data_IF_525932879931
#
_entry.id   IF_525932879931
#
_cell.length_a   1.000
_cell.length_b   1.000
_cell.length_c   1.000
_cell.angle_alpha   90.00
_cell.angle_beta   90.00
_cell.angle_gamma   90.00
#
_symmetry.space_group_name_H-M   'P 1'
#
loop_
_entity.id
_entity.type
_entity.pdbx_description
1 polymer ?
#
# COMPACT_ATOMS: atom_id res chain seq x y z
N UNK A 1 -6.17 -28.61 36.29
CA UNK A 1 -6.41 -27.84 35.18
C UNK A 1 -6.03 -26.54 35.43
N UNK A 2 -5.42 -25.81 35.33
CA UNK A 2 -4.98 -24.07 35.14
C UNK A 2 -5.64 -22.99 34.48
N UNK A 3 -5.88 -21.89 34.91
CA UNK A 3 -6.42 -20.66 34.27
C UNK A 3 -5.08 -20.48 33.10
N UNK A 4 -5.77 -20.66 32.26
CA UNK A 4 -4.61 -20.18 30.72
C UNK A 4 -4.71 -19.00 30.34
N UNK A 5 -6.12 -17.80 30.38
CA UNK A 5 -5.96 -16.91 30.01
C UNK A 5 -6.87 -15.71 30.76
N UNK A 6 -6.48 -14.93 31.01
CA UNK A 6 -7.81 -14.07 32.04
C UNK A 6 -8.02 -13.11 31.33
N UNK A 7 -9.49 -12.53 31.41
CA UNK A 7 -10.07 -11.29 30.30
C UNK A 7 -10.47 -10.73 31.43
N UNK A 8 -10.16 -9.25 30.83
CA UNK A 8 -10.76 -7.86 31.85
C UNK A 8 -12.38 -7.59 30.89
N UNK A 9 -13.33 -7.84 31.07
CA UNK A 9 -14.85 -7.67 30.49
C UNK A 9 -15.39 -6.20 30.84
N UNK A 10 -15.10 -5.67 31.66
CA UNK A 10 -15.72 -4.43 32.10
C UNK A 10 -15.41 -3.63 32.95
N UNK A 11 -15.94 -2.31 33.02
CA UNK A 11 -15.75 -1.22 34.15
C UNK A 11 -14.89 -0.29 33.44
N UNK A 12 -15.25 1.04 33.03
CA UNK A 12 -14.47 2.18 32.96
C UNK A 12 -13.14 2.35 33.39
N UNK A 13 -13.29 2.27 34.94
CA UNK A 13 -12.37 2.40 35.71
C UNK A 13 -11.58 0.83 35.79
N UNK A 14 -12.29 -0.30 35.88
CA UNK A 14 -11.57 -1.62 35.90
C UNK A 14 -10.58 -1.77 34.58
N UNK A 15 -10.95 -1.22 33.14
CA UNK A 15 -10.33 -0.90 31.88
C UNK A 15 -8.68 -0.22 32.56
N UNK A 16 -9.11 0.73 32.46
CA UNK A 16 -8.05 2.06 33.16
C UNK A 16 -7.00 1.26 34.52
N UNK A 17 -7.29 0.53 34.80
CA UNK A 17 -6.27 0.26 35.95
C UNK A 17 -5.92 -0.79 35.30
N UNK A 18 -6.36 -1.91 34.33
CA UNK A 18 -6.08 -3.00 33.50
C UNK A 18 -5.50 -2.62 32.55
N UNK A 19 -5.17 -1.40 31.81
CA UNK A 19 -4.26 -0.82 30.52
C UNK A 19 -3.27 0.03 31.39
N UNK A 20 -3.64 -0.39 32.30
CA UNK A 20 -1.89 0.78 32.98
C UNK A 20 -1.11 -0.70 33.67
N UNK A 21 -1.86 -1.85 33.67
CA UNK A 21 -1.07 -2.79 33.93
C UNK A 21 0.15 -3.32 32.97
N UNK A 22 1.10 -3.79 33.67
CA UNK A 22 2.55 -4.16 32.53
C UNK A 22 2.22 -5.84 32.03
N UNK A 23 1.21 -6.45 33.05
CA UNK A 23 0.35 -7.42 32.19
C UNK A 23 -0.63 -7.39 31.40
N UNK A 24 -1.08 -6.35 31.05
CA UNK A 24 -2.24 -6.48 29.93
C UNK A 24 -1.38 -6.12 28.43
N UNK A 25 -1.61 -7.14 28.04
CA UNK A 25 -0.99 -8.11 27.14
C UNK A 25 -1.52 -7.24 25.45
N UNK A 26 -2.40 -7.23 25.41
CA UNK A 26 -3.51 -7.21 24.02
C UNK A 26 -4.62 -6.26 24.81
N UNK A 27 -5.58 -5.60 23.62
CA UNK A 27 -6.75 -4.58 23.71
C UNK A 27 -7.46 -5.89 22.79
N UNK A 28 -8.52 -6.01 22.72
CA UNK A 28 -9.75 -6.70 21.86
C UNK A 28 -10.64 -5.86 21.67
N UNK A 29 -10.98 -4.80 20.47
CA UNK A 29 -12.37 -4.05 20.63
C UNK A 29 -13.28 -4.12 20.01
N UNK A 30 -14.00 -3.91 19.94
CA UNK A 30 -15.31 -3.60 18.78
C UNK A 30 -15.54 -2.56 19.26
N UNK A 31 -15.28 -1.20 17.98
CA UNK A 31 -16.07 -0.40 17.60
C UNK A 31 -17.06 -0.28 16.77
N UNK A 32 -18.22 0.97 17.25
CA UNK A 32 -19.19 0.19 16.90
C UNK A 32 -19.28 2.01 16.14
N UNK A 33 -19.93 2.21 15.13
CA UNK A 33 -20.05 3.46 14.70
C UNK A 33 -21.77 3.63 14.13
N UNK A 34 -22.12 4.69 14.99
CA UNK A 34 -23.48 4.90 14.57
C UNK A 34 -23.94 4.69 12.61
N UNK A 35 -25.21 4.29 12.48
CA UNK A 35 -25.46 4.82 11.17
C UNK A 35 -25.16 6.29 10.89
N UNK A 36 -24.99 6.45 9.39
CA UNK A 36 -24.47 7.91 8.79
C UNK A 36 -25.74 8.68 9.48
N UNK A 37 -26.70 8.61 9.34
CA UNK A 37 -28.35 9.27 9.00
C UNK A 37 -28.52 9.61 10.88
N UNK A 38 -27.72 8.95 11.72
CA UNK A 38 -27.94 9.14 13.14
C UNK A 38 -26.65 9.13 13.86
N UNK A 39 -26.09 9.80 13.94
CA UNK A 39 -24.84 10.01 14.28
C UNK A 39 -24.68 9.98 15.90
N UNK A 40 -25.97 10.77 16.43
CA UNK A 40 -26.07 11.01 17.74
C UNK A 40 -27.31 9.67 18.91
N UNK A 41 -27.33 8.31 17.83
CA UNK A 41 -28.19 7.04 17.89
C UNK A 41 -27.75 6.46 19.70
N UNK A 42 -26.35 6.59 19.94
CA UNK A 42 -26.25 6.08 21.08
C UNK A 42 -25.54 7.01 22.13
N UNK A 43 -26.14 6.97 23.39
CA UNK A 43 -25.79 7.48 24.68
C UNK A 43 -25.26 7.19 25.22
N UNK A 44 -23.98 7.61 25.82
CA UNK A 44 -23.22 7.11 26.70
C UNK A 44 -22.91 7.47 28.12
N UNK A 45 -22.43 7.27 29.11
CA UNK A 45 -21.92 7.57 30.47
C UNK A 45 -20.70 7.05 30.85
N UNK A 46 -20.16 6.31 30.38
CA UNK A 46 -19.16 5.55 30.81
C UNK A 46 -17.79 5.46 28.94
N UNK A 47 -17.03 5.88 29.19
CA UNK A 47 -15.93 5.86 28.23
C UNK A 47 -14.85 4.76 28.10
N UNK A 48 -14.16 4.21 27.53
CA UNK A 48 -13.00 3.19 27.13
C UNK A 48 -12.19 4.65 27.23
N UNK A 49 -11.46 4.36 28.20
CA UNK A 49 -9.89 5.20 28.53
C UNK A 49 -8.81 5.15 27.03
N UNK A 50 -8.54 6.32 27.02
CA UNK A 50 -7.65 6.62 25.97
C UNK A 50 -6.74 5.60 25.61
N UNK A 51 -6.45 5.05 24.29
CA UNK A 51 -5.27 4.36 24.42
C UNK A 51 -4.17 4.55 24.20
N UNK A 52 -3.61 4.69 24.72
CA UNK A 52 -2.08 4.52 24.80
C UNK A 52 -1.04 4.56 23.89
N UNK A 53 -0.69 5.05 22.28
CA UNK A 53 0.29 4.45 21.55
C UNK A 53 1.59 3.99 22.01
N UNK A 54 2.09 4.74 22.99
CA UNK A 54 3.62 4.58 23.61
C UNK A 54 3.24 3.07 24.23
N UNK A 55 1.98 2.89 24.93
CA UNK A 55 1.65 1.58 25.62
C UNK A 55 1.40 0.36 24.44
N UNK A 56 0.54 0.98 23.32
CA UNK A 56 0.06 -0.32 22.65
C UNK A 56 -0.28 -0.02 21.08
N UNK A 57 -0.11 -1.08 20.18
CA UNK A 57 0.29 -0.67 18.99
C UNK A 57 -1.22 -1.36 18.24
N UNK A 58 -1.89 -0.61 17.35
CA UNK A 58 -3.01 -1.46 16.55
C UNK A 58 -2.05 -2.48 15.58
N UNK A 59 -2.65 -3.95 15.85
CA UNK A 59 -1.73 -5.08 15.06
C UNK A 59 -2.73 -5.42 13.81
N UNK A 60 -4.23 -5.91 14.43
CA UNK A 60 -4.52 -6.16 13.14
C UNK A 60 -6.37 -5.48 13.45
N UNK A 61 -6.83 -5.35 11.97
CA UNK A 61 -7.70 -5.15 12.52
C UNK A 61 -9.28 -5.78 11.30
N UNK A 62 -10.22 -6.12 11.63
CA UNK A 62 -11.03 -7.24 10.93
C UNK A 62 -11.26 -5.65 9.44
N UNK A 63 -12.04 -6.13 8.58
CA UNK A 63 -13.11 -5.29 7.36
C UNK A 63 -14.08 -5.19 8.56
N UNK A 64 -14.96 -3.54 8.41
CA UNK A 64 -15.84 -2.94 8.97
C UNK A 64 -17.39 -4.31 8.62
N UNK A 65 -18.07 -4.34 9.12
CA UNK A 65 -19.16 -5.19 8.71
C UNK A 65 -20.46 -3.95 9.27
N UNK A 66 -21.60 -4.09 8.08
CA UNK A 66 -22.78 -3.21 8.53
C UNK A 66 -24.03 -3.90 8.93
N UNK A 67 -24.47 -3.40 10.13
CA UNK A 67 -25.65 -4.10 11.21
C UNK A 67 -26.55 -3.90 10.45
N UNK A 68 -28.20 -4.55 11.05
CA UNK A 68 -29.44 -4.37 10.38
C UNK A 68 -30.12 -2.87 10.68
N UNK A 69 -29.37 -2.63 11.83
CA UNK A 69 -29.91 -1.30 12.02
C UNK A 69 -29.04 -0.02 11.68
N UNK A 70 -28.13 0.01 10.47
CA UNK A 70 -27.34 0.70 9.83
C UNK A 70 -26.35 0.86 10.56
N UNK A 71 -25.64 0.70 12.04
CA UNK A 71 -24.18 0.60 12.37
C UNK A 71 -23.61 -0.45 11.99
N UNK A 72 -21.93 0.23 11.99
CA UNK A 72 -20.90 -0.34 11.33
C UNK A 72 -20.26 -0.91 12.40
N UNK A 73 -19.47 -2.05 12.09
CA UNK A 73 -18.81 -2.53 13.48
C UNK A 73 -17.78 -3.03 12.88
N UNK A 74 -16.43 -2.92 13.82
CA UNK A 74 -14.99 -3.34 13.62
C UNK A 74 -14.27 -4.07 14.37
N UNK A 75 -13.56 -5.27 14.29
CA UNK A 75 -12.98 -5.61 15.46
C UNK A 75 -11.69 -5.04 15.19
N UNK A 76 -10.93 -4.52 16.04
CA UNK A 76 -9.74 -4.15 16.35
C UNK A 76 -8.61 -5.05 17.06
N UNK A 77 -7.20 -5.06 17.17
CA UNK A 77 -6.37 -6.29 17.94
C UNK A 77 -5.32 -5.57 18.25
N UNK A 78 -5.09 -4.64 19.47
CA UNK A 78 -3.67 -4.15 19.61
C UNK A 78 -3.29 -4.93 20.71
N UNK A 79 -1.89 -4.71 20.36
CA UNK A 79 -0.73 -5.21 21.57
C UNK A 79 0.15 -4.46 22.24
N UNK A 80 0.41 -4.68 22.96
CA UNK A 80 1.48 -4.06 24.65
C UNK A 80 2.64 -3.87 23.87
N UNK A 81 3.06 -2.87 23.79
CA UNK A 81 4.73 -2.40 23.65
C UNK A 81 5.52 -1.86 24.77
N UNK A 82 6.68 -2.23 24.49
CA UNK A 82 7.84 -2.10 25.75
C UNK A 82 8.13 -0.74 25.32
N UNK A 83 8.16 0.59 25.97
CA UNK A 83 8.43 1.73 26.70
C UNK A 83 9.71 2.21 25.58
N UNK A 84 10.55 1.75 25.95
CA UNK A 84 12.04 1.72 25.88
C UNK A 84 12.38 1.33 24.22
N UNK A 85 11.83 0.33 23.85
CA UNK A 85 12.23 -0.42 22.61
C UNK A 85 10.85 -0.33 21.33
N UNK A 86 9.81 -0.01 21.83
CA UNK A 86 8.64 0.32 21.01
C UNK A 86 8.02 -0.98 20.14
N UNK A 87 9.01 -2.75 20.85
CA UNK A 87 8.92 -3.15 20.33
C UNK A 87 7.63 -4.42 21.06
N UNK A 88 6.74 -5.01 20.60
CA UNK A 88 5.61 -5.65 21.22
C UNK A 88 6.52 -6.71 22.71
N UNK A 89 5.72 -6.59 23.84
CA UNK A 89 5.84 -7.19 24.76
C UNK A 89 5.29 -8.77 24.50
N UNK A 90 6.14 -9.76 23.86
CA UNK A 90 5.76 -10.93 23.85
C UNK A 90 6.68 -11.79 25.53
N UNK A 91 5.75 -12.38 26.24
CA UNK A 91 6.66 -13.26 26.83
C UNK A 91 7.02 -14.58 26.40
N UNK A 92 8.76 -13.97 26.16
CA UNK A 92 9.54 -14.98 25.93
C UNK A 92 9.81 -15.44 24.66
N UNK A 93 10.09 -14.45 23.54
CA UNK A 93 11.20 -14.87 22.02
C UNK A 93 10.03 -15.73 21.17
N UNK A 94 9.10 -14.64 20.54
CA UNK A 94 8.29 -14.82 18.96
C UNK A 94 7.21 -14.05 18.99
N UNK A 95 7.25 -13.55 18.10
CA UNK A 95 6.88 -12.20 18.25
C UNK A 95 5.00 -11.59 18.75
N UNK A 96 4.28 -12.91 18.72
CA UNK A 96 3.50 -12.92 18.99
C UNK A 96 2.77 -14.39 19.52
N UNK A 97 2.47 -14.43 20.66
CA UNK A 97 1.80 -15.99 21.39
C UNK A 97 0.86 -16.19 20.51
N UNK A 98 0.99 -17.89 20.64
CA UNK A 98 -0.63 -18.37 19.65
C UNK A 98 -1.74 -18.06 20.39
N UNK A 99 -2.78 -17.47 19.60
CA UNK A 99 -3.84 -17.27 19.96
C UNK A 99 -4.26 -15.91 20.31
N UNK A 100 -2.81 -14.65 20.29
CA UNK A 100 -2.72 -13.86 20.79
C UNK A 100 -3.69 -12.29 20.37
N UNK A 101 -4.18 -13.15 18.85
CA UNK A 101 -4.97 -12.33 17.70
C UNK A 101 -7.01 -12.43 18.11
N UNK A 102 -7.83 -11.89 18.27
CA UNK A 102 -9.09 -12.31 18.22
C UNK A 102 -9.70 -13.40 17.31
N UNK A 103 -10.26 -14.05 17.26
CA UNK A 103 -10.51 -15.30 16.39
C UNK A 103 -11.30 -14.23 15.16
N UNK A 104 -10.74 -14.80 13.82
CA UNK A 104 -11.15 -14.41 12.79
C UNK A 104 -10.67 -12.90 12.67
N UNK A 105 -9.47 -12.01 13.75
CA UNK A 105 -8.95 -10.90 12.86
C UNK A 105 -7.68 -11.61 12.57
N UNK A 106 -7.30 -11.00 11.51
CA UNK A 106 -5.56 -11.28 10.86
C UNK A 106 -4.95 -9.84 10.38
N UNK A 107 -3.15 -10.12 10.40
CA UNK A 107 -2.77 -8.94 9.90
C UNK A 107 -3.36 -8.93 8.50
N UNK A 108 -3.04 -7.76 7.79
CA UNK A 108 -3.50 -7.24 6.60
C UNK A 108 -2.09 -8.26 5.59
N UNK A 109 -1.13 -8.03 5.90
CA UNK A 109 0.00 -8.22 5.58
C UNK A 109 -0.22 -9.84 5.12
N UNK A 110 -0.75 -10.77 5.79
CA UNK A 110 -0.55 -11.95 5.86
C UNK A 110 -1.00 -12.32 4.00
N UNK A 111 -1.84 -11.17 3.30
CA UNK A 111 -2.75 -11.60 2.23
C UNK A 111 -1.62 -11.86 1.18
N UNK A 112 -0.70 -10.66 1.12
CA UNK A 112 0.70 -11.28 0.51
C UNK A 112 1.77 -11.93 0.80
N UNK A 113 1.69 -12.89 2.31
CA UNK A 113 2.34 -13.90 2.85
C UNK A 113 2.17 -15.08 2.16
N UNK A 114 0.24 -15.09 2.10
CA UNK A 114 -0.28 -16.66 1.78
C UNK A 114 -0.06 -16.43 0.30
N UNK A 115 -0.38 -15.44 -0.46
CA UNK A 115 -0.09 -15.53 -1.42
C UNK A 115 1.23 -15.85 -1.97
N UNK A 116 2.14 -15.58 -1.58
CA UNK A 116 3.73 -15.59 -2.15
C UNK A 116 3.76 -17.34 -1.89
N UNK A 117 3.19 -17.83 -0.63
CA UNK A 117 3.63 -19.58 -0.05
C UNK A 117 2.71 -20.04 -1.09
N UNK A 118 1.29 -19.61 -1.47
CA UNK A 118 0.25 -20.85 -2.51
C UNK A 118 1.00 -20.83 -3.69
N UNK A 119 1.66 -19.36 -4.11
CA UNK A 119 2.32 -19.48 -5.62
C UNK A 119 3.59 -20.62 -5.96
N UNK A 120 4.52 -20.28 -4.41
CA UNK A 120 5.69 -21.15 -4.57
C UNK A 120 5.28 -22.65 -3.89
N UNK A 121 4.03 -23.30 -3.38
CA UNK A 121 3.66 -24.73 -3.48
C UNK A 121 2.76 -25.22 -4.35
N UNK A 122 2.05 -24.29 -4.88
CA UNK A 122 0.91 -24.53 -6.35
C UNK A 122 1.43 -23.60 -7.48
N UNK A 123 2.05 -23.13 -7.84
CA UNK A 123 1.73 -21.78 -8.77
C UNK A 123 2.62 -22.90 -9.84
N UNK A 124 2.52 -22.47 -11.68
CA UNK A 124 3.07 -22.76 -12.69
C UNK A 124 4.36 -22.16 -12.81
N UNK A 125 5.13 -23.30 -13.09
CA UNK A 125 6.26 -23.33 -13.37
C UNK A 125 6.29 -22.55 -15.09
N UNK A 126 6.88 -21.63 -15.21
CA UNK A 126 7.09 -21.02 -16.52
C UNK A 126 8.60 -20.12 -16.92
N UNK A 127 8.75 -20.38 -18.19
CA UNK A 127 10.01 -19.64 -18.46
C UNK A 127 9.22 -17.94 -18.83
N UNK A 128 10.66 -16.94 -18.83
CA UNK A 128 10.29 -15.54 -19.23
C UNK A 128 11.23 -15.01 -19.97
N UNK A 129 11.12 -14.03 -20.55
CA UNK A 129 11.45 -13.01 -21.23
C UNK A 129 13.01 -12.45 -20.52
N UNK A 130 13.19 -12.65 -19.34
CA UNK A 130 14.64 -12.62 -18.84
C UNK A 130 15.07 -13.77 -18.92
N UNK A 131 14.73 -15.06 -19.10
CA UNK A 131 15.71 -15.94 -18.68
C UNK A 131 15.78 -16.40 -17.17
N UNK A 132 15.35 -16.04 -16.22
CA UNK A 132 15.24 -16.26 -14.54
C UNK A 132 14.36 -17.59 -14.73
N UNK A 133 13.35 -17.56 -15.31
CA UNK A 133 11.82 -18.39 -14.66
C UNK A 133 11.41 -18.01 -13.94
N UNK A 134 9.84 -18.38 -13.60
CA UNK A 134 8.58 -17.73 -12.83
C UNK A 134 8.16 -19.23 -12.34
N UNK A 135 7.49 -19.00 -11.10
CA UNK A 135 6.29 -19.83 -10.50
C UNK A 135 5.10 -18.50 -10.23
N UNK A 136 4.39 -18.97 -10.73
CA UNK A 136 2.96 -18.16 -11.47
C UNK A 136 1.64 -18.80 -11.65
N UNK A 137 0.60 -17.81 -10.58
CA UNK A 137 -0.91 -17.57 -10.66
C UNK A 137 -1.33 -17.07 -11.33
N UNK A 138 -2.23 -17.04 -11.88
CA UNK A 138 -3.47 -16.05 -12.61
C UNK A 138 -4.48 -15.31 -11.94
N UNK A 139 -4.94 -14.17 -11.75
CA UNK A 139 -5.64 -13.96 -11.12
C UNK A 139 -6.16 -13.81 -9.52
N UNK A 140 -5.42 -13.05 -9.11
CA UNK A 140 -5.22 -13.20 -7.59
C UNK A 140 -5.76 -11.52 -6.67
N UNK A 141 -6.16 -11.00 -6.14
CA UNK A 141 -6.58 -10.23 -5.49
C UNK A 141 -5.78 -10.00 -3.78
N UNK A 142 -5.63 -8.73 -3.43
CA UNK A 142 -5.42 -8.24 -1.86
C UNK A 142 -6.23 -7.03 -1.60
N UNK A 143 -6.81 -6.61 -0.67
CA UNK A 143 -7.13 -5.69 0.02
C UNK A 143 -6.50 -4.78 1.48
N UNK A 144 -6.31 -3.67 1.55
CA UNK A 144 -5.60 -3.20 2.53
C UNK A 144 -6.52 -2.15 3.23
N UNK A 145 -6.71 -1.63 4.03
CA UNK A 145 -7.67 -0.68 5.18
C UNK A 145 -6.65 0.56 5.66
N UNK A 146 -6.61 1.95 4.75
CA UNK A 146 -6.13 2.83 4.71
C UNK A 146 -6.52 3.75 6.12
N UNK A 147 -7.51 3.51 6.87
CA UNK A 147 -8.49 4.46 7.81
C UNK A 147 -7.42 4.55 8.84
N UNK A 148 -6.65 3.36 9.15
CA UNK A 148 -5.76 3.86 10.23
C UNK A 148 -4.08 3.18 10.21
N UNK A 149 -4.12 2.51 9.34
CA UNK A 149 -2.31 2.26 9.31
C UNK A 149 -2.34 2.77 7.68
N UNK A 150 -0.72 2.17 7.17
CA UNK A 150 -0.02 2.12 6.15
C UNK A 150 0.40 1.11 5.72
N UNK A 151 -0.04 0.35 4.34
CA UNK A 151 0.25 -1.38 3.89
C UNK A 151 1.77 -0.95 3.62
N UNK A 152 2.67 -0.66 4.27
CA UNK A 152 4.41 -0.93 3.92
C UNK A 152 4.58 -1.90 4.92
N UNK A 153 5.08 -2.89 3.95
CA UNK A 153 5.23 -4.48 4.65
C UNK A 153 6.63 -3.88 5.67
N UNK A 154 6.11 -5.07 6.51
CA UNK A 154 7.34 -4.96 7.99
C UNK A 154 7.70 -6.42 7.42
N UNK A 155 7.47 -7.43 7.15
CA UNK A 155 7.73 -8.73 7.05
C UNK A 155 9.49 -8.77 6.20
N UNK A 156 9.99 -7.91 5.25
CA UNK A 156 10.76 -7.22 5.06
C UNK A 156 11.01 -5.58 5.33
N UNK A 157 12.20 -4.95 5.21
CA UNK A 157 12.35 -3.12 5.13
C UNK A 157 12.04 -2.99 3.25
N UNK A 158 10.99 -2.24 3.29
CA UNK A 158 10.66 -1.47 2.07
C UNK A 158 11.35 -0.56 1.47
N UNK A 159 11.49 0.33 0.21
CA UNK A 159 12.47 1.36 0.49
C UNK A 159 11.39 2.99 0.49
N UNK A 160 11.20 2.74 1.43
CA UNK A 160 10.40 4.01 1.75
C UNK A 160 10.46 5.36 0.61
N UNK A 161 11.54 5.62 0.79
CA UNK A 161 11.94 7.13 -0.46
C UNK A 161 11.61 6.98 -1.63
N UNK A 162 11.66 5.67 -2.20
CA UNK A 162 11.92 5.48 -3.28
C UNK A 162 10.54 5.24 -3.78
N UNK A 163 9.71 4.52 -3.40
CA UNK A 163 8.50 4.61 -3.30
C UNK A 163 7.54 5.89 -3.50
N UNK A 164 8.00 6.79 -2.64
CA UNK A 164 7.04 8.47 -2.41
C UNK A 164 7.71 8.85 -3.98
N UNK A 165 8.78 8.99 -3.91
CA UNK A 165 9.55 9.92 -5.20
C UNK A 165 9.15 9.61 -6.20
N UNK A 166 9.03 8.21 -6.08
CA UNK A 166 9.12 7.55 -7.88
C UNK A 166 7.43 8.10 -7.91
N UNK A 167 6.20 8.25 -7.23
CA UNK A 167 5.15 8.36 -7.21
C UNK A 167 4.96 9.80 -7.32
N UNK A 168 5.72 10.80 -6.91
CA UNK A 168 5.84 12.25 -7.14
C UNK A 168 6.23 12.32 -8.32
N UNK A 169 6.79 11.39 -9.28
CA UNK A 169 7.86 11.23 -10.26
C UNK A 169 6.41 11.46 -11.48
N UNK A 170 5.63 9.98 -11.05
CA UNK A 170 4.48 9.36 -12.22
C UNK A 170 3.46 10.89 -12.05
N UNK A 171 3.28 11.49 -10.44
CA UNK A 171 2.42 12.43 -10.52
C UNK A 171 2.61 13.69 -11.60
N UNK A 172 4.00 14.18 -11.43
CA UNK A 172 4.58 15.51 -12.27
C UNK A 172 4.89 14.70 -14.06
N UNK A 173 4.02 13.80 -14.18
CA UNK A 173 4.12 13.42 -15.72
C UNK A 173 5.65 13.19 -16.09
N UNK A 174 6.51 13.04 -15.69
CA UNK A 174 7.93 12.75 -15.51
C UNK A 174 8.55 11.37 -16.18
N UNK A 175 9.53 11.46 -17.44
CA UNK A 175 9.48 10.44 -18.05
C UNK A 175 11.25 10.18 -18.34
N UNK A 176 11.78 10.95 -17.63
CA UNK A 176 13.50 11.18 -17.23
C UNK A 176 13.84 10.42 -15.89
N UNK A 177 14.46 8.94 -16.01
CA UNK A 177 15.26 8.77 -15.11
C UNK A 177 16.58 9.30 -14.43
N UNK A 178 16.37 9.86 -14.68
CA UNK A 178 17.72 11.47 -14.42
C UNK A 178 17.40 11.55 -13.17
N UNK A 179 16.28 12.08 -13.44
CA UNK A 179 15.46 12.84 -11.93
C UNK A 179 15.19 12.13 -11.02
N UNK A 180 15.62 10.99 -11.06
CA UNK A 180 15.15 9.88 -9.84
C UNK A 180 16.53 9.59 -9.12
N UNK A 181 17.64 9.58 -10.80
CA UNK A 181 18.65 9.30 -10.31
C UNK A 181 19.68 10.38 -9.55
N UNK A 182 19.19 11.60 -9.80
CA UNK A 182 19.52 13.38 -9.05
C UNK A 182 19.16 13.13 -7.45
N UNK A 183 18.11 12.46 -7.09
CA UNK A 183 18.39 11.92 -5.70
C UNK A 183 18.37 10.66 -5.50
N UNK A 184 19.18 10.17 -5.69
CA UNK A 184 20.24 8.95 -5.43
C UNK A 184 18.88 7.65 -5.19
N UNK A 185 18.30 7.63 -6.59
CA UNK A 185 17.03 6.87 -6.80
C UNK A 185 16.98 6.13 -7.87
N UNK A 186 17.74 4.98 -8.25
CA UNK A 186 18.26 3.70 -9.21
C UNK A 186 16.89 2.86 -9.60
N UNK A 187 16.02 2.86 -8.86
CA UNK A 187 14.70 2.21 -9.74
C UNK A 187 14.55 1.30 -11.08
N UNK A 188 14.72 2.94 -11.76
CA UNK A 188 14.93 2.96 -12.99
C UNK A 188 15.71 2.66 -14.10
N UNK A 189 17.23 2.45 -13.23
CA UNK A 189 18.48 2.72 -14.21
C UNK A 189 18.74 1.43 -14.96
N UNK A 190 17.86 0.19 -14.83
CA UNK A 190 18.51 -1.23 -15.49
C UNK A 190 17.56 -0.87 -17.23
N UNK A 191 16.12 -0.31 -16.66
CA UNK A 191 15.51 -0.04 -18.26
C UNK A 191 15.79 1.08 -18.55
N UNK A 192 16.17 2.22 -18.03
CA UNK A 192 16.88 3.47 -18.41
C UNK A 192 18.28 3.22 -19.24
N UNK A 193 19.17 2.38 -19.18
CA UNK A 193 20.61 2.06 -19.42
C UNK A 193 20.29 2.01 -21.30
N UNK A 194 21.27 2.80 -21.60
CA UNK A 194 22.06 2.31 -23.14
C UNK A 194 21.63 1.24 -23.48
N UNK A 195 22.29 0.00 -22.81
CA UNK A 195 22.25 -1.12 -23.38
C UNK A 195 20.76 -1.79 -23.34
N UNK A 196 20.14 -1.68 -22.42
CA UNK A 196 19.06 -1.91 -22.39
C UNK A 196 17.98 -1.39 -23.69
N UNK A 197 17.93 0.26 -23.60
CA UNK A 197 17.14 0.89 -24.98
C UNK A 197 17.56 0.33 -26.24
N UNK A 198 19.14 0.10 -26.49
CA UNK A 198 19.27 -0.50 -27.72
C UNK A 198 18.30 -2.14 -27.83
N UNK A 199 18.41 -2.69 -27.00
CA UNK A 199 17.84 -4.07 -26.96
C UNK A 199 16.50 -4.37 -27.20
N UNK A 200 15.65 -2.94 -26.95
CA UNK A 200 14.21 -2.88 -27.03
C UNK A 200 13.77 -2.14 -28.13
N UNK A 201 15.24 -1.70 -29.17
CA UNK A 201 14.86 -1.33 -30.36
C UNK A 201 14.65 0.56 -30.05
N UNK A 202 14.56 1.09 -29.30
CA UNK A 202 14.78 2.61 -28.33
C UNK A 202 16.44 3.24 -28.69
N UNK A 203 16.83 2.88 -29.58
CA UNK A 203 18.51 3.36 -29.93
C UNK A 203 18.63 4.66 -30.21
N UNK A 204 17.46 5.59 -31.05
CA UNK A 204 17.63 6.93 -30.93
C UNK A 204 17.27 7.48 -29.66
N UNK A 205 16.30 7.00 -28.82
CA UNK A 205 16.48 7.62 -27.26
C UNK A 205 17.32 7.97 -26.70
N UNK A 206 17.91 8.76 -25.99
CA UNK A 206 18.93 9.45 -24.98
C UNK A 206 18.63 8.48 -23.96
N UNK A 207 19.56 7.92 -22.91
CA UNK A 207 20.01 7.52 -22.18
C UNK A 207 19.19 7.90 -21.08
N UNK A 208 18.09 7.31 -20.25
CA UNK A 208 17.38 7.66 -19.23
C UNK A 208 15.94 7.95 -19.47
N UNK A 209 15.75 8.13 -21.05
CA UNK A 209 14.61 8.42 -21.56
C UNK A 209 14.19 7.15 -21.69
N UNK A 210 12.59 7.30 -20.92
CA UNK A 210 11.47 6.25 -20.72
C UNK A 210 10.89 6.25 -21.49
N UNK A 211 10.76 7.11 -22.50
CA UNK A 211 9.48 7.41 -23.56
C UNK A 211 8.22 7.70 -22.72
N UNK A 212 6.87 7.05 -23.20
CA UNK A 212 6.18 7.74 -22.74
C UNK A 212 5.06 6.49 -21.65
N UNK A 213 6.22 6.41 -20.57
CA UNK A 213 5.61 5.49 -19.77
C UNK A 213 4.79 6.10 -18.64
N UNK A 214 4.43 5.69 -17.00
CA UNK A 214 3.35 6.25 -16.55
C UNK A 214 3.18 7.84 -16.28
N UNK A 215 3.50 8.54 -15.63
CA UNK A 215 3.15 9.76 -15.79
C UNK A 215 2.67 10.15 -16.91
N UNK A 216 3.71 10.35 -17.94
CA UNK A 216 3.16 11.03 -19.06
C UNK A 216 1.59 10.27 -19.66
N UNK A 217 1.16 8.78 -19.50
CA UNK A 217 0.10 8.24 -19.77
C UNK A 217 -0.99 9.22 -18.57
N UNK A 218 -0.63 9.56 -17.20
CA UNK A 218 -1.81 10.60 -16.71
C UNK A 218 -1.51 11.61 -16.54
N UNK A 219 -1.10 12.45 -17.43
CA UNK A 219 -1.01 13.74 -17.46
C UNK A 219 -0.77 14.04 -18.98
N UNK A 220 -0.91 13.63 -20.02
CA UNK A 220 -0.39 13.71 -21.29
C UNK A 220 -1.70 12.70 -22.27
N UNK A 221 -2.09 11.70 -21.82
CA UNK A 221 -2.41 10.83 -22.44
C UNK A 221 -3.12 11.12 -23.87
N UNK A 222 -2.45 10.39 -24.74
CA UNK A 222 -2.52 10.80 -26.47
C UNK A 222 -2.07 11.95 -26.69
N UNK A 223 -1.07 12.06 -26.33
CA UNK A 223 0.18 13.17 -26.80
C UNK A 223 1.08 12.09 -27.54
N UNK A 224 1.15 13.30 -28.54
CA UNK A 224 2.75 12.59 -29.47
C UNK A 224 3.67 12.86 -28.53
N UNK A 225 4.63 11.73 -27.99
CA UNK A 225 6.07 12.32 -27.32
C UNK A 225 6.70 12.11 -28.19
N UNK A 226 7.94 13.19 -28.01
CA UNK A 226 8.86 13.45 -28.48
C UNK A 226 10.21 12.96 -27.91
N UNK A 227 10.42 13.74 -26.74
CA UNK A 227 11.76 13.24 -25.51
C UNK A 227 11.39 13.77 -24.84
N UNK A 228 12.34 13.48 -23.57
CA UNK A 228 12.27 13.32 -22.08
C UNK A 228 11.88 15.03 -21.60
N UNK A 229 12.63 16.09 -22.60
CA UNK A 229 12.86 17.74 -22.50
C UNK A 229 11.43 18.27 -22.57
N UNK A 230 10.75 17.56 -23.84
CA UNK A 230 9.67 19.02 -24.29
C UNK A 230 9.12 18.74 -23.29
N UNK A 231 7.84 19.91 -23.43
CA UNK A 231 7.28 20.86 -22.95
C UNK A 231 5.94 19.74 -23.41
N UNK A 232 5.53 19.27 -22.68
CA UNK A 232 4.03 18.65 -22.94
C UNK A 232 2.61 19.47 -22.24
N UNK A 233 2.90 20.97 -21.71
CA UNK A 233 1.90 21.37 -21.11
C UNK A 233 0.88 21.46 -22.14
N UNK A 234 -0.62 21.27 -21.32
CA UNK A 234 -1.67 21.45 -22.29
C UNK A 234 -1.85 20.33 -23.35
N UNK A 235 -0.84 19.10 -23.65
CA UNK A 235 -1.28 18.89 -24.82
C UNK A 235 -1.81 17.06 -24.18
N UNK A 236 -2.74 16.42 -25.02
CA UNK A 236 -3.08 15.24 -24.50
C UNK A 236 -4.32 15.51 -23.38
N UNK A 237 -4.79 14.30 -22.78
CA UNK A 237 -5.88 14.22 -21.65
C UNK A 237 -5.07 14.35 -20.68
N UNK A 238 -5.45 15.01 -19.72
CA UNK A 238 -4.67 15.10 -18.17
C UNK A 238 -5.60 14.30 -17.31
N UNK A 239 -5.50 13.02 -17.18
CA UNK A 239 -6.52 11.83 -16.36
C UNK A 239 -6.71 12.38 -14.71
N UNK A 240 -5.38 12.62 -14.40
CA UNK A 240 -4.96 13.10 -12.85
C UNK A 240 -5.82 13.79 -12.31
N UNK A 241 -5.79 15.23 -13.60
CA UNK A 241 -7.19 16.05 -12.90
C UNK A 241 -8.12 15.77 -13.41
N UNK A 242 -8.84 15.65 -14.18
CA UNK A 242 -10.37 14.76 -14.40
C UNK A 242 -10.24 14.32 -13.45
N UNK A 243 -9.37 13.58 -12.67
CA UNK A 243 -10.34 11.81 -11.51
C UNK A 243 -10.36 13.10 -10.69
N UNK A 244 -9.37 13.70 -10.20
CA UNK A 244 -9.39 15.06 -8.97
C UNK A 244 -10.77 16.03 -9.20
N UNK A 245 -10.98 16.10 -10.27
CA UNK A 245 -12.25 17.43 -10.64
C UNK A 245 -13.45 16.25 -10.30
N UNK A 246 -13.60 14.85 -10.92
CA UNK A 246 -14.72 13.93 -10.71
C UNK A 246 -14.91 13.66 -8.95
N UNK A 247 -14.06 13.44 -8.31
CA UNK A 247 -13.87 13.18 -7.08
C UNK A 247 -14.63 14.18 -6.57
N UNK A 248 -13.88 15.41 -6.42
CA UNK A 248 -14.98 16.94 -6.20
C UNK A 248 -16.34 17.23 -6.51
N UNK A 249 -16.67 17.01 -7.45
CA UNK A 249 -17.58 17.32 -8.49
C UNK A 249 -19.01 16.41 -8.71
N UNK A 250 -18.31 15.42 -9.35
CA UNK A 250 -19.61 14.04 -9.23
C UNK A 250 -19.18 13.05 -8.38
N UNK A 251 -18.64 13.31 -7.14
CA UNK A 251 -18.34 11.83 -6.61
C UNK A 251 -18.78 10.46 -6.50
N UNK A 252 -20.07 10.22 -6.92
CA UNK A 252 -20.89 9.38 -7.29
C UNK A 252 -20.77 8.65 -8.24
N UNK A 253 -19.77 9.76 -9.50
CA UNK A 253 -19.25 9.15 -11.06
C UNK A 253 -18.87 7.27 -10.87
N UNK A 254 -19.34 6.49 -11.78
CA UNK A 254 -18.78 4.86 -11.36
C UNK A 254 -17.50 4.64 -12.63
N UNK A 255 -16.91 5.97 -13.19
CA UNK A 255 -16.06 6.24 -14.26
C UNK A 255 -14.78 6.88 -14.30
N UNK A 256 -14.66 7.23 -12.50
CA UNK A 256 -13.33 7.76 -12.22
C UNK A 256 -12.27 6.86 -11.80
N UNK A 257 -11.89 6.77 -13.21
CA UNK A 257 -10.49 6.13 -13.97
C UNK A 257 -9.34 7.00 -14.39
N UNK A 258 -7.95 6.36 -13.94
CA UNK A 258 -6.55 6.65 -14.04
C UNK A 258 -6.01 5.54 -14.92
N UNK A 259 -5.78 5.31 -16.49
CA UNK A 259 -5.03 4.44 -17.23
C UNK A 259 -3.43 4.73 -17.97
N UNK A 260 -2.75 3.82 -17.53
CA UNK A 260 -1.54 3.77 -18.38
C UNK A 260 -1.06 3.24 -19.65
N UNK A 261 -2.52 2.28 -19.64
CA UNK A 261 -2.10 1.22 -21.30
C UNK A 261 -2.36 1.87 -22.11
N UNK A 262 -2.11 2.29 -23.09
CA UNK A 262 -1.86 2.81 -24.17
C UNK A 262 -1.94 1.83 -25.15
N UNK A 263 -2.25 1.21 -26.12
CA UNK A 263 -2.03 0.67 -27.35
C UNK A 263 -0.90 1.21 -28.26
N UNK A 264 -1.57 2.55 -28.64
CA UNK A 264 -1.00 3.00 -29.61
C UNK A 264 0.98 3.50 -29.17
N UNK A 265 0.98 3.60 -27.85
CA UNK A 265 2.47 4.24 -27.47
C UNK A 265 3.14 2.84 -27.01
N UNK A 266 2.75 1.84 -26.83
CA UNK A 266 3.24 0.50 -26.30
C UNK A 266 4.77 0.20 -26.72
N UNK A 267 4.68 0.79 -28.20
CA UNK A 267 6.25 0.29 -28.59
C UNK A 267 6.90 1.29 -28.38
N UNK A 268 6.79 2.64 -27.93
CA UNK A 268 7.70 4.03 -27.27
C UNK A 268 7.93 3.58 -25.91
N UNK A 269 7.57 3.12 -25.31
CA UNK A 269 8.14 3.11 -23.71
C UNK A 269 9.13 2.06 -23.55
N UNK A 270 10.12 2.60 -22.65
CA UNK A 270 11.16 1.34 -21.97
C UNK A 270 10.45 0.28 -21.57
N UNK A 271 9.25 0.12 -20.75
CA UNK A 271 9.11 -0.86 -20.23
C UNK A 271 7.03 -0.55 -20.02
N UNK A 272 6.46 -1.28 -20.40
CA UNK A 272 4.86 -1.58 -21.02
C UNK A 272 4.58 -1.86 -19.60
N UNK A 273 3.60 -0.72 -18.94
CA UNK A 273 2.52 -0.57 -17.77
C UNK A 273 2.51 -1.27 -17.27
N UNK A 274 3.13 -2.16 -16.02
CA UNK A 274 2.51 -3.45 -14.93
C UNK A 274 1.17 -2.59 -14.36
N UNK A 275 1.40 -1.76 -13.33
CA UNK A 275 0.32 -1.09 -12.79
C UNK A 275 -1.09 -0.54 -14.08
N UNK A 276 -1.79 -1.12 -14.74
CA UNK A 276 -2.04 -0.68 -15.82
C UNK A 276 -3.06 0.05 -15.99
N UNK A 277 -4.08 0.18 -14.94
CA UNK A 277 -5.25 0.77 -14.49
C UNK A 277 -5.38 1.08 -13.28
N UNK A 278 -6.12 2.52 -12.32
CA UNK A 278 -7.05 1.82 -11.17
C UNK A 278 -8.67 2.87 -11.18
N UNK A 279 -8.97 2.23 -10.60
CA UNK A 279 -10.42 3.25 -10.36
C UNK A 279 -10.78 3.55 -8.50
N UNK A 280 -11.26 4.39 -9.08
CA UNK A 280 -11.58 5.38 -7.60
C UNK A 280 -13.02 5.46 -7.40
N UNK A 281 -13.66 5.16 -6.33
CA UNK A 281 -14.68 4.86 -4.99
C UNK A 281 -14.51 5.93 -4.21
N UNK A 282 -16.01 6.85 -4.39
CA UNK A 282 -16.41 7.70 -3.03
C UNK A 282 -17.40 7.48 -2.32
N UNK A 283 -17.47 6.55 -0.95
CA UNK A 283 -18.53 6.75 -0.44
C UNK A 283 -18.59 7.24 1.54
N UNK A 284 -19.15 7.22 2.15
CA UNK A 284 -19.18 7.84 3.27
C UNK A 284 -18.25 8.87 3.40
N UNK A 285 -17.70 9.93 2.95
CA UNK A 285 -16.66 10.91 3.20
C UNK A 285 -15.41 10.21 2.87
N UNK A 286 -15.16 9.09 2.57
CA UNK A 286 -14.17 7.93 2.12
C UNK A 286 -13.80 7.98 0.73
N UNK A 287 -12.31 7.67 0.00
CA UNK A 287 -11.98 7.02 -1.22
C UNK A 287 -11.18 5.90 -1.28
N UNK A 288 -12.08 5.22 -1.51
CA UNK A 288 -11.41 3.78 -2.57
C UNK A 288 -10.80 3.73 -3.74
N UNK A 289 -9.33 3.01 -3.54
CA UNK A 289 -8.72 2.75 -4.96
C UNK A 289 -8.87 1.34 -5.45
N UNK A 290 -9.22 0.34 -6.22
CA UNK A 290 -8.67 -0.39 -6.98
C UNK A 290 -8.01 -0.45 -8.06
N UNK A 291 -6.63 -1.15 -7.79
CA UNK A 291 -6.19 -0.95 -8.65
C UNK A 291 -5.68 -2.60 -9.57
N UNK A 292 -5.93 -2.37 -10.99
CA UNK A 292 -5.16 -3.71 -12.14
C UNK A 292 -3.89 -3.75 -12.11
N UNK A 293 -3.24 -4.93 -11.60
CA UNK A 293 -1.80 -4.92 -12.33
C UNK A 293 -1.80 -6.13 -12.93
N UNK A 294 -0.95 -6.31 -14.47
CA UNK A 294 -1.09 -7.36 -15.14
C UNK A 294 0.28 -8.30 -15.13
N UNK A 295 1.23 -7.78 -14.61
CA UNK A 295 2.28 -8.66 -14.33
C UNK A 295 2.71 -8.47 -13.11
N UNK A 296 2.92 -9.17 -11.42
CA UNK A 296 3.02 -8.62 -10.45
C UNK A 296 3.88 -9.71 -9.74
N UNK A 297 5.69 -8.67 -9.94
CA UNK A 297 6.43 -9.93 -9.06
C UNK A 297 6.65 -9.52 -7.26
N UNK A 298 6.02 -10.61 -6.94
CA UNK A 298 5.45 -10.62 -5.62
C UNK A 298 7.59 -10.63 -4.67
N UNK A 299 8.62 -10.66 -5.68
CA UNK A 299 9.70 -10.01 -4.88
C UNK A 299 10.35 -8.96 -4.53
N UNK A 300 10.39 -7.82 -5.55
CA UNK A 300 10.46 -6.63 -5.39
C UNK A 300 9.31 -5.49 -6.08
N UNK A 301 8.21 -5.72 -7.10
CA UNK A 301 7.63 -4.96 -7.45
C UNK A 301 6.43 -4.52 -6.25
N UNK A 302 5.91 -5.84 -6.09
CA UNK A 302 4.16 -5.95 -5.74
C UNK A 302 4.46 -5.33 -4.20
N UNK A 303 5.56 -5.48 -3.23
CA UNK A 303 5.81 -4.19 -2.32
C UNK A 303 5.42 -2.96 -2.28
N UNK A 304 6.37 -2.76 -3.40
CA UNK A 304 6.47 -1.04 -3.78
C UNK A 304 5.17 -0.39 -4.25
N UNK A 305 4.49 -1.25 -4.93
CA UNK A 305 3.14 -1.09 -5.82
C UNK A 305 2.08 -0.81 -4.91
N UNK A 306 1.89 -2.10 -3.49
CA UNK A 306 1.11 -2.14 -2.38
C UNK A 306 1.09 -0.47 -1.70
N UNK A 307 2.26 -0.04 -1.55
CA UNK A 307 3.02 0.87 -0.69
C UNK A 307 2.57 2.65 -1.71
N UNK A 308 2.81 2.42 -2.81
CA UNK A 308 2.90 3.28 -3.71
C UNK A 308 1.04 3.59 -4.35
N UNK A 309 0.63 2.76 -4.82
CA UNK A 309 -1.04 3.27 -4.73
C UNK A 309 -2.08 3.37 -3.57
N UNK A 310 -1.63 2.99 -2.18
CA UNK A 310 -2.03 3.28 -1.47
C UNK A 310 -1.65 5.21 -0.66
N UNK A 311 -0.23 5.30 -1.05
CA UNK A 311 -0.08 6.90 -0.80
C UNK A 311 -0.44 7.77 -1.82
N UNK A 312 -0.90 7.12 -3.05
CA UNK A 312 -1.64 7.85 -4.43
C UNK A 312 -2.97 8.10 -3.51
N UNK A 313 -3.65 6.88 -3.35
CA UNK A 313 -5.43 7.21 -2.75
C UNK A 313 -5.13 8.01 -1.32
N UNK A 314 -4.34 7.99 -0.72
CA UNK A 314 -3.85 9.14 0.67
C UNK A 314 -3.83 10.47 0.29
N UNK A 315 -3.33 10.41 -0.86
CA UNK A 315 -3.14 12.41 -1.61
C UNK A 315 -3.89 12.62 -1.75
N UNK A 316 -4.79 11.33 -2.84
CA UNK A 316 -6.12 12.17 -3.61
C UNK A 316 -7.13 12.19 -2.93
N UNK A 317 -7.10 11.46 -2.02
CA UNK A 317 -8.04 11.79 -0.18
C UNK A 317 -7.95 13.30 -0.22
N UNK A 318 -6.88 13.50 0.26
CA UNK A 318 -6.11 14.96 1.19
C UNK A 318 -6.81 15.83 0.33
N UNK A 319 -6.52 15.98 -1.02
CA UNK A 319 -6.42 17.18 -1.91
C UNK A 319 -8.06 17.33 -2.42
N UNK A 320 -9.11 16.28 -2.10
CA UNK A 320 -10.18 16.25 -2.07
C UNK A 320 -10.93 16.63 -1.10
N UNK A 321 -10.30 16.41 0.39
CA UNK A 321 -11.27 16.85 1.26
C UNK A 321 -11.78 15.13 2.16
N UNK A 322 -11.12 13.74 1.24
CA UNK A 322 -12.21 12.79 2.35
C UNK A 322 -10.87 12.24 3.05
N UNK A 323 -11.52 11.30 3.87
CA UNK A 323 -10.50 10.57 4.55
C UNK A 323 -9.96 9.07 3.18
N UNK A 324 -9.25 8.13 3.64
CA UNK A 324 -8.74 7.20 3.02
C UNK A 324 -9.45 5.91 3.39
N UNK A 325 -10.10 5.41 2.63
CA UNK A 325 -10.63 4.00 2.78
C UNK A 325 -10.00 2.68 2.32
N UNK A 326 -10.17 1.90 1.41
CA UNK A 326 -9.67 0.59 0.68
C UNK A 326 -8.52 0.57 0.05
N UNK A 327 -7.72 0.30 -0.13
CA UNK A 327 -6.70 -0.16 -1.44
C UNK A 327 -6.74 -1.58 -1.53
N UNK A 328 -7.24 -1.55 -2.64
CA UNK A 328 -7.66 -3.09 -3.43
C UNK A 328 -6.69 -3.22 -4.83
N UNK A 329 -5.79 -4.16 -4.76
CA UNK A 329 -4.88 -4.54 -5.61
C UNK A 329 -5.17 -6.07 -6.09
N UNK A 330 -5.75 -5.60 -7.56
CA UNK A 330 -6.33 -6.70 -8.44
C UNK A 330 -4.74 -7.30 -9.71
N UNK A 331 -4.16 -8.46 -9.36
CA UNK A 331 -3.41 -8.93 -9.78
C UNK A 331 -3.56 -9.83 -11.29
N UNK A 332 -3.04 -9.82 -12.25
CA UNK A 332 -3.34 -10.49 -13.70
C UNK A 332 -2.00 -12.00 -12.97
N UNK A 333 -0.60 -11.48 -13.71
CA UNK A 333 0.00 -12.52 -13.47
C UNK A 333 1.23 -12.13 -12.58
N UNK A 334 0.24 -13.19 -11.11
CA UNK A 334 1.22 -12.93 -10.61
C UNK A 334 2.19 -14.15 -9.67
N UNK A 335 3.43 -13.39 -10.05
CA UNK A 335 5.04 -14.63 -10.20
C UNK A 335 5.78 -14.28 -9.03
N UNK A 336 6.67 -15.57 -9.09
CA UNK A 336 7.79 -15.41 -7.55
C UNK A 336 9.07 -15.83 -9.10
N UNK A 337 10.03 -14.88 -9.39
CA UNK A 337 11.18 -15.12 -9.65
C UNK A 337 11.82 -16.66 -9.07
N UNK A 338 12.43 -17.34 -9.95
CA UNK A 338 13.37 -18.05 -9.50
C UNK A 338 13.94 -18.29 -8.48
N UNK A 339 14.85 -17.20 -9.50
CA UNK A 339 16.12 -16.81 -7.69
C UNK A 339 15.33 -15.90 -6.99
N UNK A 340 14.39 -15.75 -6.41
CA UNK A 340 13.71 -15.20 -5.07
C UNK A 340 12.99 -15.98 -4.36
N UNK A 341 13.08 -17.35 -4.74
CA UNK A 341 12.36 -18.95 -4.21
C UNK A 341 13.16 -18.22 -2.53
N UNK A 342 14.35 -18.85 -2.65
CA UNK A 342 14.62 -18.65 -1.22
C UNK A 342 15.32 -17.51 -0.57
N UNK A 343 14.79 -16.09 -1.17
CA UNK A 343 14.73 -14.86 -0.17
C UNK A 343 13.62 -14.86 0.14
N UNK A 344 12.84 -15.47 -0.53
CA UNK A 344 11.05 -15.15 0.00
C UNK A 344 10.72 -16.46 1.07
N UNK A 345 11.51 -17.29 0.87
CA UNK A 345 11.12 -18.61 1.69
C UNK A 345 11.72 -17.25 3.34
N UNK A 346 12.45 -17.05 3.44
CA UNK A 346 13.36 -16.26 4.45
C UNK A 346 12.31 -15.22 5.14
N UNK A 347 11.59 -14.30 4.38
CA UNK A 347 10.85 -13.45 4.11
C UNK A 347 9.12 -14.21 5.44
N UNK A 348 9.24 -15.45 4.52
CA UNK A 348 7.90 -16.50 5.10
C UNK A 348 7.65 -16.17 6.62
N UNK A 349 9.70 -17.09 7.06
CA UNK A 349 9.74 -17.21 8.22
C UNK A 349 9.78 -15.95 9.65
N UNK A 350 9.26 -14.89 8.68
CA UNK A 350 8.99 -13.52 9.44
C UNK A 350 7.59 -12.95 10.08
N UNK A 351 7.20 -12.85 11.16
CA UNK A 351 6.01 -12.60 11.45
C UNK A 351 6.10 -11.07 11.53
N UNK A 352 4.34 -10.76 10.80
CA UNK A 352 4.49 -9.87 10.50
C UNK A 352 4.32 -8.77 12.07
N UNK A 353 4.66 -7.49 12.11
CA UNK A 353 4.79 -6.10 13.18
C UNK A 353 3.74 -5.69 12.47
N UNK A 354 2.79 -4.44 13.19
CA UNK A 354 2.36 -3.44 12.60
C UNK A 354 2.62 -2.89 11.86
N UNK A 355 1.63 -2.45 10.83
CA UNK A 355 1.80 -1.52 9.87
C UNK A 355 1.79 -0.45 10.27
N UNK A 356 2.78 0.48 9.86
CA UNK A 356 3.49 2.01 10.17
C UNK A 356 1.69 2.99 9.91
N UNK A 357 1.68 3.91 10.65
CA UNK A 357 0.94 5.28 10.10
C UNK A 357 1.90 6.20 9.11
N UNK A 358 1.16 6.58 8.15
CA UNK A 358 1.21 7.46 7.33
C UNK A 358 0.73 9.08 7.74
N UNK A 359 1.65 9.85 8.09
CA UNK A 359 1.13 11.42 8.11
C UNK A 359 1.80 12.40 6.88
N UNK A 360 0.74 12.96 6.40
CA UNK A 360 0.60 13.62 5.30
C UNK A 360 0.34 15.29 6.27
N UNK A 361 1.79 16.00 5.08
CA UNK A 361 1.23 17.50 5.92
C UNK A 361 -0.04 18.05 5.36
N UNK A 362 -0.85 18.44 6.33
CA UNK A 362 -2.13 19.27 6.25
C UNK A 362 -2.53 20.66 5.37
N UNK A 363 -1.30 20.90 5.14
CA UNK A 363 -1.64 22.13 4.36
C UNK A 363 -1.46 22.16 2.77
N UNK A 364 -0.78 20.39 2.18
CA UNK A 364 -1.10 20.77 1.11
C UNK A 364 -2.26 20.21 0.46
N UNK A 365 -2.78 21.27 -0.65
CA UNK A 365 -3.86 21.23 -1.33
C UNK A 365 -4.07 20.63 -2.42
N UNK A 366 -3.13 20.75 -3.17
CA UNK A 366 -3.19 20.44 -4.94
C UNK A 366 -2.02 19.42 -4.53
N UNK A 367 -2.30 18.17 -5.78
CA UNK A 367 -1.39 17.13 -5.87
C UNK A 367 -0.22 17.53 -6.73
N UNK A 368 -0.52 18.34 -7.41
CA UNK A 368 1.30 19.00 -8.01
C UNK A 368 1.94 19.25 -7.03
N UNK A 369 1.75 19.98 -5.21
CA UNK A 369 2.51 20.63 -4.62
C UNK A 369 3.24 19.25 -3.52
N UNK A 370 2.91 18.51 -3.86
CA UNK A 370 3.51 17.63 -2.40
C UNK A 370 5.34 17.36 -3.06
N UNK A 371 5.80 17.09 -2.05
CA UNK A 371 7.16 16.52 -1.50
C UNK A 371 7.53 15.82 -0.84
N UNK A 372 8.51 15.23 -0.83
CA UNK A 372 8.94 14.14 0.05
C UNK A 372 8.77 14.61 1.34
N UNK A 373 9.18 15.56 1.92
CA UNK A 373 9.33 16.25 3.17
C UNK A 373 7.60 16.22 3.76
N UNK A 374 6.16 16.19 3.09
CA UNK A 374 5.36 15.69 3.20
C UNK A 374 4.72 14.98 3.89
N UNK A 375 5.88 13.51 3.88
CA UNK A 375 5.47 12.22 4.41
C UNK A 375 6.23 12.10 5.18
N UNK A 376 6.14 11.49 6.42
CA UNK A 376 6.41 11.18 7.81
C UNK A 376 5.33 9.63 7.74
N UNK A 377 6.05 8.80 7.76
CA UNK A 377 5.99 7.00 8.10
C UNK A 377 6.45 6.91 9.43
N UNK A 378 5.33 7.03 9.95
CA UNK A 378 5.55 6.54 12.21
C UNK A 378 5.46 5.56 12.75
N UNK A 379 6.54 4.88 13.19
CA UNK A 379 6.46 3.32 13.89
C UNK A 379 6.64 2.86 13.02
N UNK A 380 7.35 2.92 12.08
CA UNK A 380 8.17 1.43 10.92
C UNK A 380 9.36 1.02 11.61
N UNK A 381 8.86 -0.06 11.91
CA UNK A 381 9.93 -1.52 12.75
C UNK A 381 9.86 -2.50 12.08
N UNK A 382 10.37 -2.56 10.76
CA UNK A 382 10.08 -3.68 10.08
C UNK A 382 11.32 -4.94 9.85
N UNK A 383 11.32 -5.97 9.77
CA UNK A 383 12.37 -6.79 9.97
C UNK A 383 13.94 -6.37 8.85
N UNK A 384 14.48 -6.93 8.94
CA UNK A 384 15.58 -6.48 8.45
C UNK A 384 15.67 -6.46 6.27
N UNK A 385 16.50 -5.87 5.54
CA UNK A 385 15.94 -5.92 4.48
C UNK A 385 16.62 -7.51 3.89
N UNK A 386 15.85 -8.08 3.17
CA UNK A 386 15.99 -9.22 2.12
C UNK A 386 16.77 -8.62 1.11
N UNK A 387 17.45 -9.11 0.37
CA UNK A 387 18.84 -8.80 -0.63
C UNK A 387 17.54 -10.04 -2.10
N UNK A 388 17.24 -8.66 -3.09
CA UNK A 388 16.87 -10.35 -4.16
C UNK A 388 16.87 -9.61 -5.31
N UNK A 389 17.86 -9.63 -6.59
CA UNK A 389 18.07 -9.14 -7.35
C UNK A 389 16.97 -8.58 -8.97
N UNK A 390 16.86 -8.07 -9.50
CA UNK A 390 16.13 -7.40 -9.98
C UNK A 390 16.24 -8.31 -11.66
N UNK A 391 15.47 -9.33 -12.08
CA UNK A 391 15.29 -9.63 -13.48
C UNK A 391 15.42 -9.03 -14.57
N UNK A 392 16.09 -8.69 -15.61
CA UNK A 392 16.42 -7.50 -16.44
C UNK A 392 15.99 -7.97 -17.94
#
# INVERSE_FOLDING_TARGET
>A
AGVEKVFVIGGAQVYAEAMASPHCQALHLTEVTPPADEPEKYKCDAFLPQIDPAKFKLYASAKPLREKDGATIQFLTYFGVDPGTGKFRSPGSKVLPAGAVAKGVRHEEMQYLDLIKEIMEEGNVKGDRTGTGTISKFGCQMRFDLRRSFPLLTTKRVFWRGVAEELIWFVKGCTSAKELQDKDIHIWDGNGSREYLDSVGLGHREEGDLGPVYGFQWRHFGAEYKDMHADYTGQGVDQLAEVIDKIKNNPNDRRILLTAWNPAALKEMALPPCHMFCQFYVANGELSCQMYQRSCDMGLGVPFNIASYSLLTCMVAQVCGLKPGDFVHCCGDTHVYSNHVEPLYKQLENEPRPFPTLKINPEKKDIDSFEFSDFEIVDYDPHPKIAMQMAV
#
